data_IF_245212091265
#
_entry.id   IF_245212091265
#
_cell.length_a   1.000
_cell.length_b   1.000
_cell.length_c   1.000
_cell.angle_alpha   90.00
_cell.angle_beta   90.00
_cell.angle_gamma   90.00
#
_symmetry.space_group_name_H-M   'P 1'
#
loop_
_entity.id
_entity.type
_entity.pdbx_description
1 polymer ?
#
# COMPACT_ATOMS: atom_id res chain seq x y z
N UNK A 1 -36.43 26.01 41.86
CA UNK A 1 -35.51 25.74 42.91
C UNK A 1 -34.33 27.23 42.93
N UNK A 2 -34.77 27.54 44.41
CA UNK A 2 -34.17 28.86 44.59
C UNK A 2 -32.38 28.66 44.89
N UNK A 3 -31.86 29.72 44.12
CA UNK A 3 -30.31 30.19 44.68
C UNK A 3 -29.85 29.83 46.01
N UNK A 4 -30.46 29.40 46.94
CA UNK A 4 -30.11 29.12 48.78
C UNK A 4 -29.76 27.80 48.17
N UNK A 5 -30.56 26.95 47.89
CA UNK A 5 -30.46 24.89 47.72
C UNK A 5 -29.48 25.04 47.01
N UNK A 6 -29.21 25.73 45.72
CA UNK A 6 -27.53 25.44 45.35
C UNK A 6 -26.16 25.56 45.94
N UNK A 7 -26.25 26.71 46.87
CA UNK A 7 -25.08 26.97 47.54
C UNK A 7 -24.84 25.93 49.17
N UNK A 8 -25.69 25.48 49.46
CA UNK A 8 -25.93 24.33 50.71
C UNK A 8 -25.30 23.06 50.09
N UNK A 9 -25.23 22.87 48.62
CA UNK A 9 -25.12 21.62 48.85
C UNK A 9 -23.22 21.32 48.58
N UNK A 10 -22.73 22.65 47.94
CA UNK A 10 -21.33 22.71 47.40
C UNK A 10 -20.59 23.25 48.74
N UNK A 11 -20.74 22.86 50.31
CA UNK A 11 -20.02 23.29 51.38
C UNK A 11 -19.47 21.62 51.88
N UNK A 12 -20.22 20.50 51.26
CA UNK A 12 -19.61 19.30 52.07
C UNK A 12 -18.63 18.20 51.42
N UNK A 13 -17.78 18.84 50.30
CA UNK A 13 -17.00 17.94 49.57
C UNK A 13 -15.79 18.69 49.47
N UNK A 14 -15.34 18.42 50.68
CA UNK A 14 -13.40 18.44 50.97
C UNK A 14 -12.90 17.15 50.25
N UNK A 15 -11.92 17.51 49.30
CA UNK A 15 -11.25 16.83 48.89
C UNK A 15 -11.42 15.17 48.22
N UNK A 16 -12.17 15.48 47.70
CA UNK A 16 -12.96 14.41 46.78
C UNK A 16 -11.98 14.89 45.32
N UNK A 17 -10.97 14.27 44.38
CA UNK A 17 -10.79 13.66 43.13
C UNK A 17 -11.81 13.87 42.05
N UNK A 18 -12.47 14.90 41.42
CA UNK A 18 -13.49 15.33 40.67
C UNK A 18 -13.28 14.15 39.28
N UNK A 19 -13.61 13.19 39.66
CA UNK A 19 -13.44 11.79 38.15
C UNK A 19 -14.46 12.52 37.37
N UNK A 20 -14.55 13.49 36.56
CA UNK A 20 -15.22 14.00 35.15
C UNK A 20 -15.66 12.73 34.82
N UNK A 21 -16.86 12.18 34.21
CA UNK A 21 -16.86 11.05 33.46
C UNK A 21 -16.20 11.51 31.94
N UNK A 22 -15.23 10.32 31.78
CA UNK A 22 -14.70 9.81 30.78
C UNK A 22 -15.61 10.61 28.99
N UNK A 23 -16.29 11.44 29.00
CA UNK A 23 -17.66 11.64 28.02
C UNK A 23 -17.20 13.49 27.98
N UNK A 24 -16.50 13.81 28.27
CA UNK A 24 -16.17 15.52 27.93
C UNK A 24 -15.25 15.67 27.11
N UNK A 25 -15.56 15.27 25.77
CA UNK A 25 -14.92 15.42 24.57
C UNK A 25 -14.50 17.16 24.62
N UNK A 26 -12.95 17.33 25.02
CA UNK A 26 -12.49 18.46 24.53
C UNK A 26 -12.72 18.54 23.05
N UNK A 27 -13.16 20.00 22.87
CA UNK A 27 -12.97 20.37 21.43
C UNK A 27 -11.79 20.27 20.44
N UNK A 28 -12.07 20.01 19.29
CA UNK A 28 -10.88 19.27 18.00
C UNK A 28 -9.43 19.60 18.28
N UNK A 29 -9.22 20.65 19.11
CA UNK A 29 -7.98 21.22 18.90
C UNK A 29 -7.65 21.74 20.34
N UNK A 30 -8.38 21.10 21.07
CA UNK A 30 -7.41 21.17 22.67
C UNK A 30 -6.66 20.28 22.99
N UNK A 31 -5.67 20.74 24.12
CA UNK A 31 -4.20 20.45 23.64
C UNK A 31 -4.31 19.42 24.13
N UNK A 32 -5.01 18.65 25.24
CA UNK A 32 -5.06 17.01 25.45
C UNK A 32 -5.57 16.05 24.46
N UNK A 33 -5.94 17.16 23.23
CA UNK A 33 -6.97 16.37 22.13
C UNK A 33 -5.74 15.42 21.00
N UNK A 34 -4.60 16.27 20.66
CA UNK A 34 -3.23 15.55 19.59
C UNK A 34 -2.38 14.58 20.16
N UNK A 35 -2.85 13.51 19.42
CA UNK A 35 -1.75 12.92 18.88
C UNK A 35 -0.45 12.86 19.13
N UNK A 36 0.87 12.58 20.02
CA UNK A 36 1.61 12.09 20.01
C UNK A 36 2.56 11.42 19.21
N UNK A 37 3.24 12.05 17.95
CA UNK A 37 3.53 10.73 16.69
C UNK A 37 4.88 11.10 16.68
N UNK A 38 5.54 9.67 16.49
CA UNK A 38 6.80 10.02 15.66
C UNK A 38 6.67 9.67 14.50
N UNK A 39 7.43 10.29 13.26
CA UNK A 39 7.89 10.25 11.80
C UNK A 39 8.82 9.85 11.81
N UNK A 40 9.18 8.55 11.40
CA UNK A 40 10.01 7.25 10.94
C UNK A 40 10.70 7.66 9.39
N UNK A 41 11.39 8.03 8.91
CA UNK A 41 11.77 8.38 7.25
C UNK A 41 11.08 9.68 7.44
N UNK A 42 12.20 10.90 7.70
CA UNK A 42 12.11 12.36 7.29
C UNK A 42 12.02 12.87 6.12
N UNK A 43 12.55 12.36 5.18
CA UNK A 43 12.69 12.95 4.36
C UNK A 43 12.25 12.05 2.91
N UNK A 44 11.99 12.33 1.69
CA UNK A 44 11.60 11.80 0.61
C UNK A 44 10.01 11.51 0.57
N UNK A 45 9.30 10.70 1.06
CA UNK A 45 7.95 10.45 0.97
C UNK A 45 7.61 11.20 2.45
N UNK A 46 8.21 10.79 3.60
CA UNK A 46 8.36 11.70 4.72
C UNK A 46 7.81 12.74 4.67
N UNK A 47 7.97 13.97 3.65
CA UNK A 47 8.22 15.33 3.42
C UNK A 47 6.64 15.65 2.84
N UNK A 48 5.83 14.49 2.16
CA UNK A 48 4.19 14.69 2.33
C UNK A 48 3.72 14.31 3.27
N UNK A 49 3.82 14.09 4.52
CA UNK A 49 2.95 14.01 6.09
C UNK A 49 2.97 15.14 6.78
N UNK A 50 4.07 16.31 6.29
CA UNK A 50 4.57 17.70 7.36
C UNK A 50 3.14 18.39 7.49
N UNK A 51 2.29 18.73 6.62
CA UNK A 51 1.32 19.51 6.36
C UNK A 51 -0.13 18.51 7.01
N UNK A 52 0.00 17.54 6.83
CA UNK A 52 -1.05 16.40 7.63
C UNK A 52 -0.64 16.71 9.22
N UNK A 53 0.00 16.31 9.55
CA UNK A 53 0.53 16.34 10.90
C UNK A 53 1.07 17.56 11.61
N UNK A 54 0.99 18.78 10.84
CA UNK A 54 0.94 20.27 11.87
C UNK A 54 0.36 20.56 13.19
N UNK A 55 -1.08 19.58 12.69
CA UNK A 55 -1.95 20.00 14.05
C UNK A 55 -1.77 19.17 15.07
N UNK A 56 -0.47 18.28 14.78
CA UNK A 56 -1.06 17.13 16.16
C UNK A 56 1.00 17.19 16.70
N UNK A 57 1.04 16.75 17.73
CA UNK A 57 2.72 16.42 18.49
C UNK A 57 3.94 15.79 17.85
N UNK A 58 4.27 16.23 16.93
CA UNK A 58 5.31 15.66 16.32
C UNK A 58 6.49 15.30 17.34
N UNK A 59 6.76 14.68 18.19
CA UNK A 59 7.29 14.34 19.58
C UNK A 59 9.11 13.47 19.22
N UNK A 60 8.79 12.46 18.01
CA UNK A 60 9.99 11.88 17.55
C UNK A 60 10.34 12.05 16.31
N UNK A 61 11.54 12.08 16.13
CA UNK A 61 11.94 11.92 14.50
C UNK A 61 12.94 11.45 14.15
N UNK A 62 12.84 10.00 13.11
CA UNK A 62 14.09 9.09 13.20
C UNK A 62 14.14 8.77 11.44
N UNK A 63 15.52 8.93 11.22
CA UNK A 63 16.25 8.61 10.18
C UNK A 63 17.23 8.09 10.15
N UNK A 64 17.95 6.95 9.20
CA UNK A 64 19.14 6.99 9.15
C UNK A 64 20.05 7.93 8.44
N UNK A 65 19.68 8.78 7.88
CA UNK A 65 20.49 10.15 7.38
C UNK A 65 20.40 11.57 8.25
N UNK A 66 21.40 11.57 9.15
CA UNK A 66 21.24 12.38 10.13
C UNK A 66 21.02 13.94 9.48
N UNK A 67 21.82 14.35 8.23
CA UNK A 67 21.71 15.34 7.44
C UNK A 67 20.40 15.72 7.04
N UNK A 68 19.19 15.07 7.25
CA UNK A 68 17.91 15.26 7.49
C UNK A 68 17.10 15.98 8.36
N UNK A 69 17.54 15.75 9.40
CA UNK A 69 17.12 16.22 10.61
C UNK A 69 17.24 17.91 10.51
N UNK A 70 17.89 18.75 10.30
CA UNK A 70 17.99 20.38 10.23
C UNK A 70 16.56 20.79 9.58
N UNK A 71 16.38 20.16 8.44
CA UNK A 71 14.79 20.68 7.86
C UNK A 71 13.90 20.11 8.48
N UNK A 72 13.56 18.90 8.86
CA UNK A 72 12.85 18.89 9.50
C UNK A 72 11.90 19.16 11.33
N UNK A 73 13.01 19.54 11.84
CA UNK A 73 13.52 20.28 13.49
C UNK A 73 12.85 21.60 13.07
N UNK A 74 12.96 21.91 11.87
CA UNK A 74 12.76 23.96 11.39
C UNK A 74 10.93 23.20 11.43
N UNK A 75 10.30 22.46 10.98
CA UNK A 75 9.14 22.42 11.08
C UNK A 75 8.38 21.67 12.45
N UNK A 76 9.12 20.63 12.90
CA UNK A 76 8.65 20.12 14.22
C UNK A 76 9.71 20.72 15.56
N UNK A 77 10.10 22.12 15.90
CA UNK A 77 11.00 21.76 17.00
C UNK A 77 10.67 21.76 18.10
N UNK A 78 11.70 20.98 18.73
CA UNK A 78 11.31 20.52 20.15
C UNK A 78 11.00 18.54 19.83
N UNK A 79 11.32 18.01 18.77
CA UNK A 79 11.13 16.82 18.55
C UNK A 79 12.31 15.92 18.67
N UNK A 80 12.33 14.85 19.45
CA UNK A 80 13.60 14.22 19.50
C UNK A 80 13.84 13.50 18.57
N UNK A 81 15.58 13.29 18.06
CA UNK A 81 16.23 12.80 16.71
C UNK A 81 16.31 11.43 17.12
N UNK A 82 16.10 10.00 16.49
CA UNK A 82 16.46 8.85 16.59
C UNK A 82 16.92 8.06 15.26
N UNK A 83 18.35 7.70 15.36
CA UNK A 83 18.89 7.27 13.66
C UNK A 83 18.81 5.35 13.66
N UNK A 84 17.95 5.10 14.79
CA UNK A 84 17.71 3.76 15.20
C UNK A 84 16.03 3.92 15.72
N UNK A 85 15.30 3.09 14.45
CA UNK A 85 13.55 3.63 14.82
C UNK A 85 13.02 2.29 16.09
N UNK A 86 14.19 1.65 16.26
CA UNK A 86 14.01 0.15 17.55
C UNK A 86 13.86 1.62 18.54
N UNK A 87 15.23 2.37 18.77
CA UNK A 87 14.90 3.31 19.94
C UNK A 87 13.83 4.24 19.82
N UNK A 88 13.79 4.75 18.34
CA UNK A 88 12.73 5.49 18.15
C UNK A 88 11.03 5.28 18.92
N UNK A 89 10.77 3.83 19.20
CA UNK A 89 9.78 2.94 19.25
C UNK A 89 9.68 2.57 20.79
N UNK A 90 10.66 2.92 21.38
CA UNK A 90 10.75 2.66 23.08
C UNK A 90 10.50 3.76 23.67
N UNK A 91 10.47 5.40 22.77
CA UNK A 91 9.88 6.50 23.40
C UNK A 91 8.27 6.26 24.18
N UNK A 92 8.20 6.45 25.73
CA UNK A 92 7.56 6.29 26.71
C UNK A 92 5.89 6.71 25.87
N UNK A 93 5.80 8.07 25.79
CA UNK A 93 4.87 9.15 25.15
C UNK A 93 4.47 9.04 23.64
N UNK A 94 4.84 8.12 22.97
CA UNK A 94 3.98 7.75 21.99
C UNK A 94 2.51 7.33 21.71
N UNK A 95 1.62 7.88 20.93
CA UNK A 95 0.38 7.28 20.83
C UNK A 95 0.26 6.71 19.18
N UNK A 96 0.94 6.92 18.04
CA UNK A 96 0.78 7.10 16.45
C UNK A 96 2.60 6.96 16.46
N UNK A 97 2.36 6.16 14.99
CA UNK A 97 3.62 6.09 14.22
C UNK A 97 3.43 6.41 12.34
N UNK A 98 4.07 7.05 11.89
CA UNK A 98 4.74 7.54 10.57
C UNK A 98 5.48 7.29 9.92
N UNK A 99 5.52 5.79 8.92
CA UNK A 99 6.13 5.14 8.60
C UNK A 99 6.40 5.14 6.98
N UNK A 100 7.55 5.74 6.60
CA UNK A 100 7.98 6.34 5.26
C UNK A 100 9.13 6.13 5.21
N UNK A 101 9.71 4.79 5.69
CA UNK A 101 11.29 4.47 5.26
C UNK A 101 11.27 3.27 3.64
N UNK A 102 11.98 3.12 3.80
CA UNK A 102 12.42 1.70 2.25
C UNK A 102 11.79 0.63 3.32
N UNK A 103 11.13 0.09 1.82
CA UNK A 103 9.71 -1.06 1.58
C UNK A 103 9.81 -1.99 2.28
N UNK A 104 11.36 -2.34 2.58
CA UNK A 104 11.75 -3.58 3.50
C UNK A 104 11.78 -3.44 4.83
N UNK A 105 11.34 -2.56 5.07
CA UNK A 105 11.43 -1.69 6.79
C UNK A 105 10.36 -1.68 7.48
N UNK A 106 9.62 -1.70 5.98
CA UNK A 106 7.55 -1.05 6.78
C UNK A 106 6.88 -2.23 7.71
N UNK A 107 7.30 -3.43 7.07
CA UNK A 107 6.23 -4.63 7.96
C UNK A 107 7.05 -4.66 9.38
N UNK A 108 8.51 -4.66 9.53
CA UNK A 108 8.77 -4.69 10.58
C UNK A 108 9.02 -3.80 11.97
N UNK A 109 8.98 -2.03 11.25
CA UNK A 109 8.48 -1.27 11.96
C UNK A 109 6.95 -0.89 12.46
N UNK A 110 6.28 -1.71 10.98
CA UNK A 110 4.29 -1.77 11.68
C UNK A 110 4.38 -2.81 12.74
N UNK A 111 5.22 -4.00 12.51
CA UNK A 111 4.25 -4.78 13.63
C UNK A 111 5.20 -4.24 14.83
N UNK A 112 6.40 -3.75 14.91
CA UNK A 112 6.88 -3.43 16.40
C UNK A 112 5.91 -2.20 16.94
N UNK A 113 5.47 -1.59 16.10
CA UNK A 113 4.57 -0.67 16.29
C UNK A 113 3.22 -0.99 16.98
N UNK A 114 2.68 -1.89 16.02
CA UNK A 114 1.55 -2.33 16.99
C UNK A 114 1.77 -3.08 17.90
N UNK A 115 2.96 -3.87 18.54
CA UNK A 115 3.01 -4.90 19.33
C UNK A 115 3.30 -3.41 21.17
N UNK A 116 3.65 -2.78 20.33
CA UNK A 116 4.09 -1.89 21.45
C UNK A 116 2.14 -0.67 21.91
N UNK A 117 0.98 -1.27 21.14
CA UNK A 117 -0.52 -0.36 20.94
C UNK A 117 -0.40 0.60 20.76
N UNK A 118 0.46 1.21 19.53
CA UNK A 118 0.60 2.47 18.57
C UNK A 118 -0.16 2.41 17.18
N UNK A 119 -1.19 3.71 17.27
CA UNK A 119 -2.10 3.66 15.86
C UNK A 119 -0.37 3.60 15.02
N UNK A 120 -0.78 3.00 13.45
CA UNK A 120 0.45 3.16 12.78
C UNK A 120 -0.10 3.23 11.40
N UNK A 121 0.36 4.70 10.69
CA UNK A 121 0.33 4.95 9.42
C UNK A 121 1.68 4.29 8.73
N UNK A 122 1.50 3.40 7.45
CA UNK A 122 2.62 3.00 7.12
C UNK A 122 2.64 3.53 5.84
N UNK A 123 3.53 4.02 4.96
CA UNK A 123 3.48 4.24 3.15
C UNK A 123 3.59 2.86 2.76
N UNK A 124 3.42 3.17 1.30
CA UNK A 124 2.92 1.55 0.60
C UNK A 124 4.48 1.07 0.07
N UNK A 125 4.80 -0.10 -0.32
CA UNK A 125 4.15 -1.35 0.00
C UNK A 125 3.73 -1.56 1.50
N UNK A 126 3.03 -2.12 2.34
CA UNK A 126 2.82 -2.62 3.62
C UNK A 126 4.22 -3.52 4.01
N UNK A 127 4.44 -4.47 2.76
CA UNK A 127 5.19 -5.78 2.89
C UNK A 127 6.19 -6.00 1.70
N UNK A 128 6.74 -6.79 1.85
CA UNK A 128 7.83 -7.40 0.22
C UNK A 128 7.65 -8.60 0.20
N UNK A 129 7.15 -9.33 0.97
CA UNK A 129 7.25 -10.78 0.98
C UNK A 129 5.42 -10.94 2.13
N UNK A 130 5.30 -12.25 1.61
CA UNK A 130 3.95 -12.84 1.92
C UNK A 130 3.61 -13.13 3.41
N UNK A 131 4.54 -13.24 3.88
CA UNK A 131 4.50 -13.94 5.24
C UNK A 131 4.92 -12.68 5.84
N UNK A 132 5.69 -10.93 5.51
CA UNK A 132 5.42 -9.97 5.85
C UNK A 132 4.22 -9.67 6.36
N UNK A 133 3.27 -9.64 5.20
CA UNK A 133 1.86 -9.15 5.20
C UNK A 133 0.80 -9.74 6.13
N UNK A 134 0.89 -10.86 6.07
CA UNK A 134 0.40 -11.60 7.16
C UNK A 134 0.41 -12.03 8.04
N UNK A 135 1.74 -11.48 8.87
CA UNK A 135 2.30 -11.61 9.94
C UNK A 135 1.39 -9.67 10.78
N UNK A 136 2.03 -8.88 10.16
CA UNK A 136 1.62 -7.52 10.25
C UNK A 136 0.12 -7.76 10.26
N UNK A 137 -0.86 -8.15 8.92
CA UNK A 137 -2.19 -8.32 9.25
C UNK A 137 -2.82 -9.29 10.40
N UNK A 138 -2.10 -10.17 10.65
CA UNK A 138 -2.92 -11.24 11.69
C UNK A 138 -2.50 -10.32 13.05
N UNK A 139 -1.68 -9.87 13.53
CA UNK A 139 -1.19 -8.72 14.58
C UNK A 139 -2.23 -7.79 14.78
N UNK A 140 -2.34 -6.77 14.17
CA UNK A 140 -3.80 -5.73 13.35
C UNK A 140 -4.43 -6.30 14.14
N UNK A 141 -5.24 -7.39 12.87
CA UNK A 141 -6.67 -8.10 13.94
C UNK A 141 -7.12 -8.39 14.87
N UNK A 142 -5.97 -8.75 15.72
CA UNK A 142 -6.23 -8.91 17.09
C UNK A 142 -6.45 -7.62 18.24
N UNK A 143 -5.53 -6.37 17.76
CA UNK A 143 -6.11 -5.28 18.10
C UNK A 143 -6.92 -4.43 17.17
N UNK A 144 -7.90 -4.39 16.42
CA UNK A 144 -8.33 -3.58 15.41
C UNK A 144 -9.44 -2.72 16.05
N UNK A 145 -9.86 -3.11 17.38
CA UNK A 145 -11.05 -2.57 18.03
C UNK A 145 -10.67 -0.84 18.72
N UNK A 146 -8.89 -1.11 18.86
CA UNK A 146 -8.15 -0.42 19.72
C UNK A 146 -7.63 0.31 18.63
N UNK A 147 -6.75 -0.33 17.47
CA UNK A 147 -6.04 0.72 16.85
C UNK A 147 -6.23 1.40 15.42
N UNK A 148 -6.19 2.47 15.24
CA UNK A 148 -6.08 3.06 14.17
C UNK A 148 -4.98 2.46 13.13
N UNK A 149 -5.07 1.47 11.63
CA UNK A 149 -4.29 1.51 10.96
C UNK A 149 -4.55 2.60 9.55
N UNK A 150 -3.43 2.89 8.67
CA UNK A 150 -3.56 2.59 6.97
C UNK A 150 -2.54 2.59 6.07
N UNK A 151 -3.26 2.36 5.21
CA UNK A 151 -1.24 2.32 4.28
C UNK A 151 -1.74 3.23 3.35
N UNK A 152 -0.63 3.68 2.72
CA UNK A 152 -0.22 4.92 2.32
C UNK A 152 -0.68 5.01 0.52
N UNK A 153 -1.97 4.59 0.66
CA UNK A 153 -2.71 4.64 -0.97
C UNK A 153 -3.46 5.55 -0.78
N UNK A 154 -3.01 6.82 -1.02
CA UNK A 154 -3.67 7.59 -0.46
C UNK A 154 -4.59 8.44 -2.34
N UNK A 155 -4.03 7.51 -3.25
CA UNK A 155 -5.07 7.58 -4.74
C UNK A 155 -6.09 7.25 -4.11
N UNK A 156 -6.68 6.53 -3.46
CA UNK A 156 -8.31 5.96 -3.15
C UNK A 156 -9.20 7.25 -2.64
N UNK A 157 -8.40 8.18 -1.92
CA UNK A 157 -9.48 9.43 -1.86
C UNK A 157 -10.08 10.09 -3.12
N UNK A 158 -9.09 9.62 -4.58
CA UNK A 158 -9.42 10.08 -5.65
C UNK A 158 -10.87 10.54 -6.06
N UNK A 159 -11.81 10.90 -5.95
CA UNK A 159 -13.48 11.02 -6.70
C UNK A 159 -13.89 10.14 -7.59
N UNK A 160 -12.71 9.43 -8.77
CA UNK A 160 -12.75 8.33 -9.35
C UNK A 160 -12.90 6.79 -9.26
N UNK A 161 -12.50 6.66 -7.78
CA UNK A 161 -12.75 5.62 -7.37
C UNK A 161 -13.80 4.90 -6.50
N UNK A 162 -14.71 6.31 -6.14
CA UNK A 162 -16.42 5.88 -5.99
C UNK A 162 -17.12 5.52 -6.69
N UNK A 163 -16.76 6.77 -7.86
CA UNK A 163 -17.34 6.59 -9.28
C UNK A 163 -17.19 5.38 -9.95
N UNK A 164 -16.14 4.92 -10.34
CA UNK A 164 -15.70 3.60 -10.75
C UNK A 164 -16.42 2.29 -9.86
N UNK A 165 -16.26 2.43 -8.47
CA UNK A 165 -17.20 1.42 -8.33
C UNK A 165 -18.38 1.64 -7.66
N UNK A 166 -19.29 2.46 -7.94
CA UNK A 166 -20.42 2.21 -8.41
C UNK A 166 -20.90 1.91 -9.61
N UNK A 167 -20.10 2.15 -10.95
CA UNK A 167 -20.81 1.82 -12.30
C UNK A 167 -20.57 0.41 -12.32
N UNK A 168 -19.27 -0.11 -11.51
CA UNK A 168 -19.04 -1.92 -11.65
C UNK A 168 -20.29 -2.28 -10.53
N UNK A 169 -20.21 -2.16 -9.12
CA UNK A 169 -21.43 -2.35 -8.02
C UNK A 169 -23.05 -2.41 -8.85
N UNK A 170 -23.41 -1.49 -9.47
CA UNK A 170 -24.41 -0.88 -10.31
C UNK A 170 -24.87 -1.83 -11.70
N UNK A 171 -23.55 -2.47 -12.19
CA UNK A 171 -23.87 -3.23 -13.15
C UNK A 171 -23.44 -3.12 -14.72
N UNK A 172 -22.73 -1.58 -14.75
CA UNK A 172 -22.76 -1.48 -15.89
C UNK A 172 -22.27 -1.61 -16.67
N UNK A 173 -21.15 -3.01 -16.48
CA UNK A 173 -20.80 -3.74 -17.53
C UNK A 173 -21.20 -5.40 -17.20
N UNK A 174 -22.25 -5.07 -16.60
CA UNK A 174 -23.26 -6.44 -16.89
C UNK A 174 -22.77 -7.39 -15.73
N UNK A 175 -22.87 -8.83 -15.97
CA UNK A 175 -22.20 -9.49 -15.09
C UNK A 175 -20.31 -9.51 -14.75
N UNK A 176 -19.65 -9.24 -14.19
CA UNK A 176 -18.13 -9.07 -14.23
C UNK A 176 -17.66 -10.40 -14.62
N UNK A 177 -16.51 -10.74 -15.52
CA UNK A 177 -15.93 -11.78 -15.90
C UNK A 177 -14.58 -11.55 -15.80
N UNK A 178 -13.96 -10.21 -15.72
CA UNK A 178 -12.50 -9.93 -15.84
C UNK A 178 -11.75 -8.91 -15.05
N UNK A 179 -10.84 -8.47 -14.45
CA UNK A 179 -10.63 -7.01 -14.17
C UNK A 179 -9.07 -7.41 -14.12
N UNK A 180 -8.45 -6.12 -14.99
CA UNK A 180 -6.70 -6.21 -15.10
C UNK A 180 -6.63 -4.16 -14.66
N UNK A 181 -5.52 -4.36 -13.89
CA UNK A 181 -5.10 -3.34 -13.74
C UNK A 181 -3.30 -3.45 -13.98
N UNK A 182 -2.92 -1.79 -14.47
CA UNK A 182 -1.53 -2.14 -15.23
C UNK A 182 -0.58 -1.05 -14.62
N UNK A 183 0.78 -0.49 -14.31
CA UNK A 183 1.49 0.60 -13.68
C UNK A 183 2.51 1.22 -14.70
N UNK A 184 3.05 1.39 -15.40
CA UNK A 184 4.67 1.76 -16.29
C UNK A 184 5.07 2.56 -15.51
N UNK A 185 5.34 2.85 -14.28
CA UNK A 185 6.10 4.01 -13.68
C UNK A 185 7.46 3.36 -13.79
N UNK A 186 8.11 2.44 -13.61
CA UNK A 186 9.67 1.73 -13.47
C UNK A 186 9.80 2.03 -14.82
N UNK A 187 11.21 2.79 -15.11
CA UNK A 187 11.70 3.55 -16.31
C UNK A 187 12.69 2.32 -16.01
N UNK A 188 12.69 1.52 -17.57
CA UNK A 188 14.13 0.72 -17.70
C UNK A 188 15.57 1.91 -17.41
N UNK A 189 16.26 1.65 -17.04
CA UNK A 189 17.51 2.57 -17.18
C UNK A 189 17.94 3.37 -18.25
N UNK A 190 18.04 2.43 -19.68
CA UNK A 190 18.31 2.95 -20.67
C UNK A 190 17.56 3.90 -21.75
N UNK A 191 16.30 4.40 -21.03
CA UNK A 191 14.94 5.18 -21.35
C UNK A 191 14.33 4.54 -22.66
N UNK A 192 14.77 3.20 -22.59
CA UNK A 192 13.81 2.94 -23.90
C UNK A 192 12.57 3.35 -24.42
N UNK A 193 12.35 3.31 -25.91
CA UNK A 193 11.20 3.77 -26.38
C UNK A 193 9.88 2.61 -26.03
N UNK A 194 8.83 2.88 -26.08
CA UNK A 194 7.83 1.90 -25.86
C UNK A 194 8.03 0.78 -26.65
N UNK A 195 8.15 -0.38 -26.77
CA UNK A 195 8.19 -1.30 -27.74
C UNK A 195 6.94 -1.83 -28.11
N UNK A 196 6.29 -2.07 -29.35
CA UNK A 196 5.38 -2.68 -29.22
C UNK A 196 5.47 -4.03 -28.79
N UNK A 197 3.96 -4.86 -28.81
CA UNK A 197 4.40 -6.40 -28.14
C UNK A 197 4.48 -6.68 -29.23
N UNK A 198 5.38 -8.04 -29.25
CA UNK A 198 5.81 -8.57 -30.62
C UNK A 198 5.07 -10.09 -31.29
N UNK A 199 4.39 -10.42 -29.90
CA UNK A 199 3.51 -11.44 -29.61
C UNK A 199 2.25 -11.15 -28.73
N UNK A 200 1.23 -11.90 -29.24
CA UNK A 200 -0.20 -11.72 -28.53
C UNK A 200 -0.80 -13.14 -27.71
N UNK A 201 -1.15 -13.30 -27.04
CA UNK A 201 -2.09 -14.47 -26.78
C UNK A 201 -2.79 -14.34 -26.04
N UNK A 202 -4.21 -14.82 -27.27
CA UNK A 202 -5.61 -14.34 -27.19
C UNK A 202 -5.92 -15.16 -26.23
N UNK A 203 -5.14 -16.24 -25.63
CA UNK A 203 -6.37 -17.16 -24.18
C UNK A 203 -5.65 -16.48 -23.13
N UNK A 204 -4.57 -15.80 -22.99
CA UNK A 204 -4.41 -15.49 -21.87
C UNK A 204 -4.43 -13.85 -22.14
N UNK A 205 -4.30 -13.04 -22.71
CA UNK A 205 -4.75 -11.49 -23.06
C UNK A 205 -3.30 -11.32 -22.56
N UNK A 206 -2.21 -11.80 -22.53
CA UNK A 206 -0.80 -11.26 -22.42
C UNK A 206 -0.30 -10.73 -23.51
N UNK A 207 -0.04 -9.93 -23.29
CA UNK A 207 1.24 -9.29 -24.67
C UNK A 207 2.48 -9.30 -24.00
N UNK A 208 3.29 -9.79 -24.65
CA UNK A 208 4.69 -10.29 -24.97
C UNK A 208 6.04 -9.31 -25.39
N UNK A 209 7.00 -8.48 -24.80
CA UNK A 209 7.99 -7.96 -25.87
C UNK A 209 9.35 -8.65 -26.41
N UNK A 210 9.74 -8.65 -27.24
CA UNK A 210 10.89 -9.48 -27.33
C UNK A 210 12.23 -8.57 -26.51
N UNK A 211 11.93 -7.26 -26.47
CA UNK A 211 13.51 -6.39 -26.00
C UNK A 211 13.67 -7.11 -24.87
N UNK A 212 14.93 -7.18 -24.51
CA UNK A 212 15.36 -7.07 -23.16
C UNK A 212 15.77 -6.05 -22.75
N UNK A 213 15.09 -5.59 -21.66
CA UNK A 213 15.01 -4.58 -20.49
C UNK A 213 16.89 -4.64 -20.04
N UNK A 214 17.57 -3.23 -20.22
CA UNK A 214 19.19 -3.25 -19.64
C UNK A 214 18.69 -3.53 -17.94
N UNK A 215 18.64 -4.95 -17.50
CA UNK A 215 18.65 -5.38 -16.25
C UNK A 215 19.81 -5.17 -15.28
N UNK A 216 20.48 -4.87 -14.69
CA UNK A 216 21.55 -4.95 -13.97
C UNK A 216 21.64 -6.84 -13.54
N UNK A 217 22.61 -7.15 -13.78
CA UNK A 217 23.24 -9.04 -13.89
C UNK A 217 22.87 -9.10 -11.86
N UNK A 218 23.18 -8.26 -11.44
CA UNK A 218 23.13 -8.30 -9.91
C UNK A 218 22.53 -6.85 -8.68
N UNK A 219 23.49 -7.59 -7.87
CA UNK A 219 23.26 -6.37 -6.78
C UNK A 219 24.47 -5.47 -7.19
N UNK A 220 24.26 -4.48 -7.01
CA UNK A 220 25.09 -2.84 -7.43
C UNK A 220 26.73 -3.44 -6.74
N UNK A 221 27.83 -3.42 -7.38
CA UNK A 221 29.33 -3.89 -6.78
C UNK A 221 29.29 -2.67 -5.31
N UNK A 222 30.73 -3.18 -4.64
CA UNK A 222 30.97 -2.07 -3.23
C UNK A 222 31.50 -0.91 -4.32
N UNK A 223 31.04 0.47 -4.02
CA UNK A 223 31.24 1.71 -4.42
C UNK A 223 32.31 2.53 -3.22
N UNK A 224 32.39 1.87 -2.20
CA UNK A 224 33.26 2.47 -0.81
C UNK A 224 32.72 2.46 0.20
N UNK A 225 33.12 3.59 1.07
CA UNK A 225 32.01 3.90 2.49
C UNK A 225 30.95 4.93 2.11
N UNK A 226 29.91 4.87 3.20
CA UNK A 226 28.56 5.67 2.54
C UNK A 226 29.10 6.64 3.27
N UNK A 227 28.36 7.90 2.49
CA UNK A 227 28.84 9.63 3.68
C UNK A 227 28.58 9.89 4.61
N UNK A 228 29.54 10.72 5.28
CA UNK A 228 28.96 10.65 6.77
C UNK A 228 27.72 11.53 7.16
N UNK A 229 27.07 10.72 7.80
CA UNK A 229 25.81 10.82 8.36
C UNK A 229 24.83 9.74 8.10
N UNK A 230 25.40 9.29 7.10
CA UNK A 230 24.32 8.25 6.54
C UNK A 230 24.43 6.88 7.55
N UNK A 231 23.83 6.19 8.35
CA UNK A 231 23.77 4.97 8.78
C UNK A 231 23.03 3.50 7.75
N UNK A 232 24.50 3.49 7.16
CA UNK A 232 23.78 2.23 5.96
C UNK A 232 23.82 1.05 6.44
N UNK A 233 24.43 0.43 7.60
CA UNK A 233 23.80 -0.50 8.58
C UNK A 233 22.58 -0.79 8.68
N UNK A 234 21.73 0.16 8.92
CA UNK A 234 20.60 0.45 9.63
C UNK A 234 19.45 0.97 8.16
N UNK A 235 20.12 1.03 7.21
CA UNK A 235 19.48 1.19 5.87
C UNK A 235 19.14 -0.31 5.27
N UNK A 236 20.43 -1.22 5.32
CA UNK A 236 19.92 -2.65 5.09
C UNK A 236 18.84 -3.29 5.89
N UNK A 237 19.24 -2.79 7.41
CA UNK A 237 18.14 -3.49 8.12
C UNK A 237 17.54 -5.16 8.27
N UNK A 238 16.93 -5.53 8.49
CA UNK A 238 16.48 -6.85 7.83
C UNK A 238 16.75 -7.46 7.17
N UNK A 239 17.25 -7.39 5.77
CA UNK A 239 18.11 -7.43 4.26
C UNK A 239 19.25 -7.93 4.95
N UNK A 240 19.47 -9.05 3.62
CA UNK A 240 20.81 -9.40 3.79
C UNK A 240 22.05 -8.38 3.13
N UNK A 241 23.30 -8.51 4.09
CA UNK A 241 24.02 -7.40 3.87
C UNK A 241 24.22 -7.48 1.76
N UNK A 242 24.34 -6.19 1.42
CA UNK A 242 25.00 -5.86 0.16
C UNK A 242 25.91 -4.91 0.74
N UNK A 243 26.82 -4.52 0.11
CA UNK A 243 27.89 -3.56 0.04
C UNK A 243 27.34 -2.11 0.18
N UNK A 244 27.86 -0.64 0.18
CA UNK A 244 27.51 0.39 -0.18
C UNK A 244 27.25 0.44 -1.38
N UNK A 245 26.48 1.14 -2.16
CA UNK A 245 27.00 1.78 -3.39
C UNK A 245 25.77 2.83 -3.48
N UNK A 246 26.11 4.01 -3.75
CA UNK A 246 25.58 5.32 -4.43
C UNK A 246 23.98 4.95 -5.44
N UNK A 247 24.09 4.40 -6.25
CA UNK A 247 22.94 3.61 -7.22
C UNK A 247 21.91 3.22 -6.41
N UNK A 248 21.88 3.06 -5.73
CA UNK A 248 20.40 2.60 -4.97
C UNK A 248 20.17 3.96 -4.08
N UNK A 249 20.64 5.41 -4.17
CA UNK A 249 20.17 6.41 -3.89
C UNK A 249 20.19 7.79 -4.88
N UNK A 250 20.33 7.31 -6.19
CA UNK A 250 20.52 8.47 -7.20
C UNK A 250 19.02 9.02 -7.15
N UNK A 251 17.89 8.76 -7.45
CA UNK A 251 16.89 9.64 -7.49
C UNK A 251 16.46 10.59 -6.42
N UNK A 252 15.74 11.56 -7.01
CA UNK A 252 15.28 12.51 -6.04
C UNK A 252 14.18 12.05 -5.15
N UNK A 253 14.13 12.83 -4.09
CA UNK A 253 12.57 13.17 -3.18
C UNK A 253 11.46 12.35 -4.35
N UNK A 254 10.21 11.67 -3.84
CA UNK A 254 9.49 11.19 -4.40
C UNK A 254 9.23 10.18 -5.17
N UNK A 255 10.64 9.86 -5.92
CA UNK A 255 11.10 8.90 -7.43
C UNK A 255 12.06 8.18 -6.19
N UNK A 256 12.71 8.58 -5.19
CA UNK A 256 14.20 7.49 -4.66
C UNK A 256 13.51 6.20 -4.29
N UNK A 257 12.60 5.42 -4.06
CA UNK A 257 12.18 4.42 -3.97
C UNK A 257 12.17 3.49 -5.52
N UNK A 258 12.21 3.93 -6.41
CA UNK A 258 12.98 3.49 -8.21
C UNK A 258 14.15 2.89 -8.33
N UNK A 259 15.35 3.27 -7.47
CA UNK A 259 16.38 3.05 -7.45
C UNK A 259 16.71 1.97 -6.55
N UNK A 260 16.07 1.39 -5.41
CA UNK A 260 16.06 0.34 -4.46
C UNK A 260 15.13 -0.50 -4.31
N UNK A 261 13.89 -0.14 -4.85
CA UNK A 261 12.89 -1.16 -4.48
C UNK A 261 12.69 -2.46 -5.58
N UNK A 262 13.75 -2.60 -6.78
CA UNK A 262 13.61 -3.57 -7.66
C UNK A 262 14.39 -4.84 -7.30
N UNK A 263 15.29 -4.23 -6.41
CA UNK A 263 15.80 -5.54 -6.07
C UNK A 263 15.20 -5.66 -4.74
N UNK A 264 15.43 -7.83 -4.80
CA UNK A 264 14.57 -8.50 -4.06
C UNK A 264 14.86 -8.30 -2.51
N UNK A 265 16.04 -7.92 -1.83
CA UNK A 265 16.19 -7.69 -0.83
C UNK A 265 15.49 -5.88 -0.28
N UNK A 266 15.70 -5.43 -0.90
CA UNK A 266 15.01 -3.77 -0.71
C UNK A 266 13.78 -3.89 -0.88
N UNK A 267 12.98 -4.10 -1.94
CA UNK A 267 11.64 -4.04 -2.22
C UNK A 267 10.68 -4.79 -3.16
N UNK A 268 9.55 -4.87 -3.41
CA UNK A 268 8.96 -5.81 -4.32
C UNK A 268 8.65 -5.39 -5.89
N UNK A 269 9.85 -4.60 -6.19
CA UNK A 269 9.47 -3.32 -7.60
C UNK A 269 8.44 -2.24 -7.93
N UNK A 270 8.14 -2.83 -9.08
CA UNK A 270 6.70 -2.33 -9.97
C UNK A 270 5.32 -2.32 -9.32
N UNK A 271 5.23 -3.92 -9.25
CA UNK A 271 4.41 -4.40 -8.29
C UNK A 271 3.47 -4.04 -6.55
N UNK A 272 4.81 -4.06 -6.28
CA UNK A 272 5.03 -3.22 -4.98
C UNK A 272 4.67 -1.93 -4.60
N UNK A 273 5.40 -0.98 -5.82
CA UNK A 273 5.26 0.72 -5.83
C UNK A 273 3.74 0.76 -6.59
N UNK A 274 3.51 0.69 -8.01
CA UNK A 274 1.91 0.95 -8.64
C UNK A 274 1.56 0.41 -8.63
N UNK A 275 1.61 -1.08 -8.49
CA UNK A 275 0.49 -2.23 -7.88
C UNK A 275 -0.16 -1.65 -6.83
N UNK A 276 0.36 -1.27 -5.67
CA UNK A 276 -0.35 -0.98 -4.86
C UNK A 276 -1.07 -0.02 -4.62
N UNK A 277 -1.37 0.83 -5.31
CA UNK A 277 -2.28 2.39 -5.89
C UNK A 277 -2.90 1.83 -7.09
N UNK A 278 -2.62 1.09 -8.32
CA UNK A 278 -3.87 0.69 -9.38
C UNK A 278 -4.37 -0.63 -9.45
N UNK A 279 -3.81 -1.51 -8.53
CA UNK A 279 -4.74 -2.79 -7.98
C UNK A 279 -5.69 -2.29 -6.85
N UNK A 280 -5.35 -1.01 -6.07
CA UNK A 280 -6.52 -0.65 -5.10
C UNK A 280 -7.49 -0.18 -5.69
N UNK A 281 -7.24 0.39 -6.98
CA UNK A 281 -8.77 0.64 -7.87
C UNK A 281 -9.69 -0.25 -7.80
N UNK A 282 -8.66 -1.23 -8.36
CA UNK A 282 -9.58 -2.30 -8.59
C UNK A 282 -10.21 -3.31 -8.08
N UNK A 283 -9.17 -3.64 -6.55
CA UNK A 283 -9.29 -4.08 -5.37
C UNK A 283 -10.47 -3.75 -4.56
N UNK A 284 -11.16 -2.45 -4.60
CA UNK A 284 -11.85 -1.80 -4.00
C UNK A 284 -13.70 -1.80 -4.88
N UNK A 285 -13.28 -1.85 -6.13
CA UNK A 285 -14.51 -2.10 -7.17
C UNK A 285 -15.12 -3.36 -7.10
N UNK A 286 -14.19 -4.66 -7.09
CA UNK A 286 -14.83 -5.70 -7.20
C UNK A 286 -15.03 -6.61 -5.67
N UNK A 287 -14.93 -6.10 -4.36
CA UNK A 287 -14.88 -6.85 -3.04
C UNK A 287 -14.24 -7.41 -3.00
N UNK A 288 -12.15 -7.31 -3.77
CA UNK A 288 -11.85 -8.86 -3.61
C UNK A 288 -11.40 -9.34 -2.26
N UNK A 289 -11.52 -10.76 -2.55
CA UNK A 289 -10.68 -11.71 -1.13
C UNK A 289 -9.47 -11.90 -1.78
N UNK A 290 -9.06 -12.66 -1.03
CA UNK A 290 -7.31 -13.39 -1.15
C UNK A 290 -7.75 -14.45 -2.44
N UNK A 291 -6.50 -14.54 -3.50
CA UNK A 291 -7.45 -15.60 -4.16
C UNK A 291 -6.91 -17.17 -4.33
N UNK A 292 -7.38 -17.93 -5.02
CA UNK A 292 -7.05 -19.42 -4.82
C UNK A 292 -6.15 -19.23 -5.44
N UNK A 293 -5.79 -19.23 -6.67
CA UNK A 293 -4.63 -19.32 -7.12
C UNK A 293 -3.80 -17.92 -7.99
N UNK A 294 -2.25 -18.47 -7.86
CA UNK A 294 -1.92 -17.56 -8.84
C UNK A 294 -0.86 -18.02 -9.79
N UNK A 295 -0.67 -17.42 -11.12
CA UNK A 295 0.22 -17.62 -12.49
C UNK A 295 0.95 -16.23 -12.98
N UNK A 296 2.40 -16.06 -13.41
CA UNK A 296 2.89 -14.62 -13.70
C UNK A 296 4.10 -15.31 -15.01
N UNK A 297 4.10 -14.81 -15.79
CA UNK A 297 5.15 -14.42 -16.79
C UNK A 297 5.64 -13.23 -16.94
N UNK A 298 7.18 -13.26 -17.53
CA UNK A 298 7.86 -11.66 -17.20
C UNK A 298 9.19 -12.09 -17.95
N UNK A 299 10.08 -11.14 -18.08
CA UNK A 299 11.46 -11.41 -17.65
C UNK A 299 12.17 -12.88 -17.47
N UNK A 300 13.44 -13.23 -18.27
CA UNK A 300 13.80 -14.03 -17.63
C UNK A 300 14.34 -13.87 -15.97
N UNK A 301 14.22 -15.39 -15.19
CA UNK A 301 14.65 -14.85 -13.67
C UNK A 301 15.81 -14.51 -13.35
N UNK A 302 16.25 -13.31 -12.83
CA UNK A 302 17.04 -12.56 -12.33
C UNK A 302 17.30 -12.47 -10.46
N UNK A 303 18.30 -13.43 -9.74
CA UNK A 303 18.68 -13.66 -8.74
C UNK A 303 18.68 -12.39 -7.88
N UNK A 304 18.96 -11.43 -8.29
CA UNK A 304 18.79 -9.80 -7.40
C UNK A 304 17.62 -9.11 -7.96
N UNK A 305 16.94 -8.51 -8.68
CA UNK A 305 16.01 -8.07 -9.32
C UNK A 305 14.92 -8.34 -9.82
N UNK A 306 13.50 -8.17 -9.39
CA UNK A 306 12.25 -8.43 -9.57
C UNK A 306 11.80 -7.78 -11.28
N UNK A 307 10.55 -8.69 -11.82
CA UNK A 307 11.00 -8.54 -12.94
C UNK A 307 10.86 -7.11 -13.28
N UNK A 308 10.80 -6.45 -14.88
CA UNK A 308 10.61 -5.25 -15.06
C UNK A 308 9.39 -5.64 -15.69
N UNK A 309 9.45 -6.93 -16.88
CA UNK A 309 8.08 -6.64 -17.81
C UNK A 309 7.42 -7.87 -16.89
N UNK A 310 6.29 -7.61 -16.60
CA UNK A 310 5.74 -9.03 -15.80
C UNK A 310 4.47 -8.75 -16.20
N UNK A 311 3.53 -9.85 -16.26
CA UNK A 311 2.01 -10.36 -16.11
C UNK A 311 1.91 -11.04 -15.01
N UNK A 312 0.71 -10.67 -13.97
CA UNK A 312 0.19 -11.86 -12.88
C UNK A 312 -1.27 -11.77 -13.43
N UNK A 313 -1.64 -13.02 -13.04
CA UNK A 313 -3.22 -13.53 -12.82
C UNK A 313 -3.49 -14.26 -11.35
N UNK A 314 -4.82 -14.26 -11.09
CA UNK A 314 -5.19 -14.28 -9.90
C UNK A 314 -6.61 -14.99 -9.95
N UNK A 315 -7.40 -16.07 -9.63
CA UNK A 315 -8.28 -16.75 -9.92
C UNK A 315 -8.61 -15.97 -8.52
N UNK A 316 -10.32 -15.57 -8.01
CA UNK A 316 -11.16 -15.03 -7.29
C UNK A 316 -12.45 -15.94 -7.28
N UNK A 317 -12.60 -16.59 -6.13
CA UNK A 317 -13.97 -16.73 -5.78
C UNK A 317 -15.28 -16.19 -5.99
N UNK A 318 -16.26 -16.70 -6.04
CA UNK A 318 -17.77 -15.66 -6.01
C UNK A 318 -17.81 -14.86 -4.71
N UNK A 319 -18.44 -14.14 -4.36
CA UNK A 319 -18.80 -13.15 -3.42
C UNK A 319 -20.51 -13.21 -3.72
N UNK A 320 -20.19 -12.10 -2.60
CA UNK A 320 -22.21 -12.13 -2.47
C UNK A 320 -22.85 -11.50 -3.63
N UNK A 321 -22.35 -10.65 -4.69
CA UNK A 321 -22.50 -10.04 -5.76
C UNK A 321 -21.89 -10.01 -7.46
N UNK A 322 -21.12 -10.90 -7.05
CA UNK A 322 -20.61 -11.29 -8.45
C UNK A 322 -20.18 -13.19 -8.31
N UNK A 323 -20.02 -13.12 -9.56
CA UNK A 323 -19.49 -14.53 -9.96
C UNK A 323 -17.82 -14.80 -9.61
N UNK A 324 -17.58 -15.96 -9.77
CA UNK A 324 -15.70 -15.98 -10.12
C UNK A 324 -15.30 -14.94 -10.59
N UNK A 325 -14.03 -14.32 -10.73
CA UNK A 325 -13.54 -13.56 -11.49
C UNK A 325 -11.77 -13.18 -11.46
N UNK A 326 -11.73 -13.50 -12.83
CA UNK A 326 -9.95 -13.43 -12.76
C UNK A 326 -9.76 -12.19 -12.49
N UNK A 327 -8.31 -11.37 -12.04
CA UNK A 327 -7.85 -10.07 -11.76
C UNK A 327 -6.22 -10.53 -12.18
N UNK A 328 -6.45 -9.49 -13.27
CA UNK A 328 -4.43 -9.49 -13.79
C UNK A 328 -3.68 -8.47 -13.20
N UNK A 329 -2.59 -8.27 -13.10
CA UNK A 329 -1.89 -7.29 -13.02
C UNK A 329 -0.57 -7.23 -13.86
N UNK A 330 -0.27 -5.86 -14.86
CA UNK A 330 -0.18 -6.08 -15.78
C UNK A 330 1.54 -5.25 -15.26
N UNK A 331 2.68 -4.84 -15.90
CA UNK A 331 3.65 -3.69 -15.53
C UNK A 331 4.89 -3.71 -17.06
N UNK A 332 6.24 -3.17 -16.66
CA UNK A 332 6.98 -2.66 -17.89
C UNK A 332 7.03 -2.90 -19.24
N UNK A 333 5.47 -2.58 -19.70
CA UNK A 333 4.71 -1.91 -20.80
C UNK A 333 4.10 -3.27 -21.28
N UNK A 334 3.98 -4.38 -20.70
CA UNK A 334 3.34 -6.02 -21.05
C UNK A 334 1.55 -5.26 -20.64
N UNK A 335 0.94 -5.34 -21.30
CA UNK A 335 -0.57 -4.30 -21.30
C UNK A 335 -1.56 -5.70 -21.41
N UNK A 336 -2.73 -5.39 -20.74
CA UNK A 336 -3.97 -6.43 -21.23
C UNK A 336 -3.89 -6.19 -23.17
N UNK A 337 -5.18 -6.81 -23.53
CA UNK A 337 -5.30 -6.57 -24.95
C UNK A 337 -6.66 -5.61 -24.43
N UNK A 338 -6.55 -4.28 -25.18
CA UNK A 338 -7.33 -3.40 -25.58
C UNK A 338 -9.29 -4.08 -26.20
N UNK A 339 -9.84 -3.19 -25.38
CA UNK A 339 -11.09 -4.33 -25.90
C UNK A 339 -11.71 -3.98 -27.34
N UNK A 340 -11.32 -2.81 -28.07
CA UNK A 340 -11.16 -2.17 -29.39
C UNK A 340 -10.30 -1.50 -30.34
N UNK A 341 -9.83 -1.74 -31.28
CA UNK A 341 -9.05 -1.70 -32.14
C UNK A 341 -8.67 0.20 -32.04
N UNK A 342 -9.69 0.85 -31.88
CA UNK A 342 -9.71 2.14 -31.56
C UNK A 342 -8.79 2.83 -30.17
N UNK A 343 -8.68 2.20 -29.45
CA UNK A 343 -8.37 2.50 -28.06
C UNK A 343 -7.00 1.99 -27.59
N UNK A 344 -5.91 2.61 -27.70
CA UNK A 344 -4.56 2.15 -27.17
C UNK A 344 -4.80 2.61 -25.68
N UNK A 345 -4.27 1.41 -25.06
CA UNK A 345 -4.00 1.41 -23.84
C UNK A 345 -2.67 1.69 -23.46
N UNK A 346 -1.87 1.36 -24.08
CA UNK A 346 -0.30 1.82 -23.53
C UNK A 346 -0.29 3.42 -23.58
N UNK A 347 -1.50 3.88 -23.83
CA UNK A 347 -1.42 5.59 -23.76
C UNK A 347 -1.95 5.79 -22.17
N UNK A 348 -2.62 5.05 -21.47
CA UNK A 348 -3.07 5.02 -20.19
C UNK A 348 -1.53 4.37 -18.97
N UNK A 349 -0.78 5.37 -18.84
CA UNK A 349 0.57 5.30 -17.63
C UNK A 349 0.06 4.01 -16.63
N UNK A 350 -1.54 4.18 -15.76
CA UNK A 350 -1.46 3.45 -14.79
C UNK A 350 -3.02 3.90 -14.84
N UNK A 351 -3.53 1.96 -15.34
CA UNK A 351 -5.20 1.55 -15.12
C UNK A 351 -5.66 0.54 -14.47
N UNK A 352 -7.01 0.88 -15.05
CA UNK A 352 -7.17 -0.62 -14.96
C UNK A 352 -8.97 -0.27 -15.81
N UNK A 353 -9.03 -2.03 -16.04
CA UNK A 353 -10.18 -2.28 -17.18
C UNK A 353 -10.94 -3.27 -16.50
N UNK A 354 -12.25 -3.20 -16.02
CA UNK A 354 -13.26 -4.39 -15.79
C UNK A 354 -13.96 -4.43 -17.08
N UNK A 355 -13.87 -5.86 -17.18
CA UNK A 355 -14.73 -6.90 -18.42
C UNK A 355 -16.05 -7.23 -17.97
N UNK A 356 -17.19 -7.13 -18.61
CA UNK A 356 -18.54 -7.62 -18.33
C UNK A 356 -19.44 -8.43 -19.01
N UNK A 357 -20.23 -8.86 -19.12
CA UNK A 357 -21.05 -9.82 -20.39
C UNK A 357 -21.67 -8.57 -21.15
N UNK A 358 -21.65 -7.53 -20.85
CA UNK A 358 -23.02 -6.15 -21.64
C UNK A 358 -22.16 -4.69 -21.80
N UNK A 359 -20.47 -4.93 -21.34
CA UNK A 359 -19.69 -3.50 -21.58
C UNK A 359 -17.97 -3.86 -20.72
N UNK A 360 -17.12 -3.17 -21.44
CA UNK A 360 -16.15 -2.93 -20.67
C UNK A 360 -16.03 -1.60 -19.89
N UNK A 361 -15.15 -1.66 -18.86
CA UNK A 361 -14.68 -0.07 -18.23
C UNK A 361 -13.59 0.09 -18.07
N UNK A 362 -13.12 1.33 -18.65
CA UNK A 362 -11.49 1.35 -18.75
C UNK A 362 -11.74 2.70 -17.83
N UNK A 363 -10.45 3.03 -16.65
CA UNK A 363 -10.18 4.16 -16.03
C UNK A 363 -8.81 4.02 -15.41
N UNK A 364 -8.63 5.31 -15.28
CA UNK A 364 -7.23 5.37 -14.58
C UNK A 364 -7.33 6.49 -13.37
N UNK A 365 -6.56 6.93 -12.55
CA UNK A 365 -6.75 7.95 -11.22
C UNK A 365 -8.08 8.75 -10.95
N UNK A 366 -8.34 9.08 -12.56
CA UNK A 366 -9.18 10.59 -12.94
C UNK A 366 -10.17 10.34 -13.44
N UNK A 367 -9.79 9.64 -14.94
CA UNK A 367 -11.04 9.46 -15.92
C UNK A 367 -11.59 8.17 -15.97
N UNK A 368 -12.50 7.92 -16.88
CA UNK A 368 -13.22 6.60 -16.75
C UNK A 368 -13.99 6.02 -18.33
N UNK A 369 -13.96 5.50 -19.16
CA UNK A 369 -14.64 5.20 -20.60
C UNK A 369 -15.29 3.74 -20.34
N UNK A 370 -16.36 3.96 -20.63
CA UNK A 370 -17.76 2.73 -20.50
C UNK A 370 -17.79 2.06 -22.05
N UNK A 371 -17.22 1.55 -22.28
CA UNK A 371 -17.88 0.98 -23.79
C UNK A 371 -18.92 -0.29 -23.66
N UNK A 372 -20.43 0.01 -23.85
CA UNK A 372 -21.18 -1.03 -23.80
C UNK A 372 -20.81 -2.22 -25.58
N UNK A 373 -21.14 -3.45 -25.36
CA UNK A 373 -21.36 -4.52 -26.31
C UNK A 373 -22.84 -4.80 -26.64
N UNK A 374 -22.19 -5.23 -28.14
CA UNK A 374 -23.95 -5.64 -28.91
C UNK A 374 -24.71 -4.63 -28.49
N UNK A 375 -26.01 -5.72 -28.34
CA UNK A 375 -27.48 -4.83 -27.97
C UNK A 375 -27.45 -4.15 -26.47
N UNK A 376 -26.33 -3.72 -26.22
CA UNK A 376 -26.40 -2.94 -24.79
C UNK A 376 -25.98 -1.82 -25.01
N UNK A 377 -25.74 -1.03 -25.26
CA UNK A 377 -25.35 0.10 -26.32
C UNK A 377 -26.09 1.23 -25.89
N UNK A 378 -27.52 0.99 -25.39
CA UNK A 378 -28.64 1.92 -24.99
C UNK A 378 -28.58 1.80 -23.49
N UNK A 379 -27.75 1.26 -22.61
CA UNK A 379 -27.84 0.95 -21.02
C UNK A 379 -28.80 0.75 -20.75
N UNK A 380 -29.86 0.23 -21.32
CA UNK A 380 -31.57 0.17 -20.00
C UNK A 380 -31.28 -0.27 -18.97
N UNK A 381 -30.72 -1.57 -19.53
CA UNK A 381 -30.63 -2.29 -18.10
C UNK A 381 -29.57 -1.72 -16.87
N UNK A 382 -28.80 -0.77 -16.58
CA UNK A 382 -28.10 -0.33 -15.74
C UNK A 382 -28.83 1.33 -14.93
N UNK A 383 -29.22 0.98 -13.98
CA UNK A 383 -29.36 2.03 -13.13
C UNK A 383 -28.56 2.83 -12.05
N UNK A 384 -27.67 3.86 -12.86
CA UNK A 384 -27.03 4.90 -11.84
C UNK A 384 -27.41 5.03 -10.67
N UNK A 385 -26.54 5.34 -9.83
CA UNK A 385 -26.71 5.31 -8.17
C UNK A 385 -27.68 6.63 -8.19
N UNK A 386 -28.59 6.91 -7.21
CA UNK A 386 -29.42 7.91 -6.71
C UNK A 386 -28.55 8.86 -5.85
N UNK A 387 -28.80 9.87 -5.51
CA UNK A 387 -28.85 11.02 -5.06
C UNK A 387 -28.11 10.40 -3.15
N UNK A 388 -29.32 9.43 -2.61
CA UNK A 388 -29.31 8.85 -1.11
C UNK A 388 -28.25 7.49 -1.35
N UNK A 389 -27.60 7.21 -3.03
CA UNK A 389 -26.90 6.00 -2.77
C UNK A 389 -25.64 5.77 -3.49
N UNK A 390 -25.37 7.21 -4.24
CA UNK A 390 -24.08 7.66 -4.36
C UNK A 390 -23.16 8.31 -3.00
N UNK A 391 -21.43 7.02 -3.18
CA UNK A 391 -20.85 7.07 -2.65
C UNK A 391 -20.16 8.56 -1.71
N UNK A 392 -20.07 9.28 -0.70
CA UNK A 392 -19.38 10.39 -0.55
C UNK A 392 -18.20 10.41 -0.62
N UNK A 393 -17.59 11.46 -0.86
CA UNK A 393 -16.12 11.52 -1.19
C UNK A 393 -15.25 11.33 0.04
N UNK A 394 -14.21 10.11 0.17
CA UNK A 394 -13.55 10.27 1.25
C UNK A 394 -12.94 11.41 1.96
N UNK A 395 -12.33 12.47 1.33
CA UNK A 395 -11.67 13.85 2.03
C UNK A 395 -9.87 13.27 1.79
N UNK A 396 -9.95 13.89 2.85
CA UNK A 396 -8.18 13.86 3.23
C UNK A 396 -7.55 12.67 3.87
N UNK A 397 -7.17 12.12 3.00
CA UNK A 397 -6.80 10.36 3.27
C UNK A 397 -5.56 10.61 4.67
N UNK A 398 -4.53 11.58 4.69
CA UNK A 398 -4.44 11.56 5.61
C UNK A 398 -4.78 11.88 7.39
N UNK A 399 -5.51 12.72 6.95
CA UNK A 399 -6.29 13.31 8.22
C UNK A 399 -7.47 12.17 8.28
N UNK A 400 -8.30 11.04 7.59
CA UNK A 400 -8.70 10.51 7.67
C UNK A 400 -8.15 9.23 8.80
N UNK A 401 -7.18 8.79 8.76
CA UNK A 401 -6.06 7.78 10.16
C UNK A 401 -6.33 8.86 11.34
N UNK A 402 -5.87 10.21 11.34
CA UNK A 402 -5.72 11.07 12.40
C UNK A 402 -6.81 11.13 13.31
N UNK A 403 -8.11 11.23 12.43
CA UNK A 403 -9.54 10.73 12.87
C UNK A 403 -10.14 9.49 13.16
N UNK A 404 -9.29 8.42 12.47
CA UNK A 404 -9.88 7.25 13.36
C UNK A 404 -8.83 7.26 14.58
N UNK A 405 -7.72 7.67 14.95
CA UNK A 405 -6.73 7.33 16.16
C UNK A 405 -7.37 7.98 17.57
N UNK A 406 -8.20 9.18 17.09
CA UNK A 406 -8.80 9.64 17.91
C UNK A 406 -10.21 9.15 18.33
N UNK A 407 -10.79 8.54 17.92
CA UNK A 407 -11.89 8.27 17.68
C UNK A 407 -11.96 6.72 16.74
N UNK A 408 -12.05 5.36 17.63
CA UNK A 408 -11.82 4.14 17.36
C UNK A 408 -13.61 3.67 16.53
N UNK A 409 -14.76 4.18 16.53
CA UNK A 409 -15.84 3.84 15.81
C UNK A 409 -15.37 4.73 14.30
N UNK A 410 -14.22 5.42 14.00
CA UNK A 410 -14.41 5.74 12.59
C UNK A 410 -13.52 3.98 11.98
N UNK A 411 -13.21 4.28 11.15
CA UNK A 411 -12.60 3.18 10.18
C UNK A 411 -11.77 3.55 8.80
N UNK A 412 -10.43 3.22 8.71
CA UNK A 412 -10.07 3.93 7.28
C UNK A 412 -9.97 3.30 6.15
N UNK A 413 -9.74 3.47 5.19
CA UNK A 413 -10.19 3.41 4.02
C UNK A 413 -9.31 1.88 3.64
N UNK A 414 -7.81 2.07 3.98
CA UNK A 414 -6.75 1.46 3.45
C UNK A 414 -6.25 0.53 4.67
N UNK A 415 -6.94 0.12 5.57
CA UNK A 415 -6.57 -0.82 6.59
C UNK A 415 -5.48 -1.88 6.76
N UNK A 416 -4.93 -1.90 7.88
CA UNK A 416 -3.48 -2.74 7.58
C UNK A 416 -4.64 -4.26 6.92
N UNK A 417 -5.67 -4.72 7.10
CA UNK A 417 -6.57 -5.92 7.05
C UNK A 417 -6.94 -5.64 5.19
N UNK A 418 -7.22 -4.76 4.38
CA UNK A 418 -8.23 -4.15 3.42
C UNK A 418 -6.31 -4.78 2.60
N UNK A 419 -5.09 -3.64 2.79
CA UNK A 419 -4.37 -3.31 2.68
C UNK A 419 -3.33 -4.39 2.37
N UNK A 420 -3.37 -5.41 3.64
CA UNK A 420 -2.62 -6.66 3.61
C UNK A 420 -3.06 -7.55 2.29
N UNK A 421 -4.28 -7.76 2.63
CA UNK A 421 -4.83 -8.71 1.80
C UNK A 421 -4.61 -8.56 0.42
N UNK A 422 -4.32 -7.06 -0.25
CA UNK A 422 -3.92 -6.85 -1.59
C UNK A 422 -2.91 -6.90 -1.57
N UNK A 423 -1.72 -6.74 -1.03
CA UNK A 423 -0.38 -6.61 -1.00
C UNK A 423 -0.22 -8.00 -0.96
N UNK A 424 -0.62 -9.14 -0.02
CA UNK A 424 -0.65 -10.73 -0.60
C UNK A 424 -0.83 -11.06 -1.07
N UNK A 425 -1.75 -10.64 -2.03
CA UNK A 425 -2.10 -11.48 -3.41
C UNK A 425 -1.19 -10.69 -4.36
N UNK A 426 -0.59 -9.29 -4.32
CA UNK A 426 0.49 -8.82 -5.74
C UNK A 426 2.12 -9.83 -5.50
N UNK A 427 2.08 -9.82 -4.23
CA UNK A 427 3.64 -10.38 -3.66
C UNK A 427 3.08 -12.29 -3.94
N UNK A 428 2.27 -12.47 -4.14
CA UNK A 428 1.74 -14.01 -4.39
C UNK A 428 1.95 -14.24 -6.04
N UNK A 429 1.84 -13.00 -6.65
CA UNK A 429 1.97 -13.28 -7.87
C UNK A 429 3.77 -13.24 -8.25
N UNK A 430 4.78 -12.16 -7.48
CA UNK A 430 6.31 -12.98 -7.55
C UNK A 430 6.35 -14.29 -7.29
N UNK A 431 5.77 -14.82 -6.15
CA UNK A 431 6.09 -16.18 -5.36
C UNK A 431 6.06 -17.33 -6.65
N UNK A 432 4.72 -16.83 -8.08
CA UNK A 432 4.29 -17.41 -9.02
C UNK A 432 5.29 -17.64 -10.01
N UNK A 433 5.95 -16.10 -10.30
CA UNK A 433 6.44 -15.54 -11.21
C UNK A 433 8.02 -16.14 -10.67
N UNK A 434 8.56 -16.56 -9.47
CA UNK A 434 9.87 -17.08 -9.30
C UNK A 434 9.85 -18.48 -9.27
N UNK A 435 8.68 -19.09 -8.96
CA UNK A 435 8.15 -20.46 -9.26
C UNK A 435 8.15 -20.87 -10.73
N UNK A 436 7.63 -20.19 -11.91
CA UNK A 436 7.59 -20.58 -13.14
C UNK A 436 5.99 -21.60 -13.84
N UNK A 437 5.25 -21.52 -12.48
CA UNK A 437 4.40 -21.97 -12.21
C UNK A 437 3.26 -21.84 -12.13
N UNK A 438 2.08 -22.02 -12.94
CA UNK A 438 0.53 -22.00 -11.98
C UNK A 438 0.48 -22.18 -10.49
N UNK A 439 0.36 -21.54 -9.66
CA UNK A 439 0.04 -21.85 -8.09
C UNK A 439 -1.27 -21.98 -7.72
N UNK A 440 -1.32 -23.36 -6.87
CA UNK A 440 -2.60 -23.03 -6.04
C UNK A 440 -2.54 -22.60 -4.24
N UNK A 441 -3.20 -21.73 -4.23
CA UNK A 441 -3.45 -20.88 -3.13
C UNK A 441 -4.57 -20.98 -1.96
N UNK A 442 -3.92 -21.56 -0.76
CA UNK A 442 -4.69 -21.63 0.37
C UNK A 442 -4.69 -20.62 1.01
N UNK A 443 -5.52 -19.68 1.06
CA UNK A 443 -5.39 -18.07 1.76
C UNK A 443 -5.51 -18.59 3.61
N UNK A 444 -6.18 -19.27 3.86
CA UNK A 444 -6.44 -19.60 5.16
C UNK A 444 -5.04 -20.21 6.14
N UNK A 445 -4.21 -20.99 5.17
CA UNK A 445 -2.97 -21.58 5.83
C UNK A 445 -2.07 -20.58 5.04
N UNK A 446 -2.29 -19.82 3.75
CA UNK A 446 -1.08 -19.01 3.62
C UNK A 446 -0.36 -19.63 2.70
N UNK A 447 -0.38 -20.71 2.23
CA UNK A 447 0.49 -22.27 1.57
C UNK A 447 -0.21 -22.16 0.10
N UNK A 448 1.28 -22.56 -0.57
CA UNK A 448 1.14 -23.07 -1.80
C UNK A 448 0.89 -24.71 -1.66
N UNK A 449 -0.06 -25.15 -2.80
CA UNK A 449 -0.61 -26.45 -2.15
C UNK A 449 0.23 -27.38 -3.46
N UNK A 450 0.06 -27.25 -4.48
CA UNK A 450 0.38 -27.62 -5.73
C UNK A 450 1.54 -28.26 -5.87
N UNK A 451 2.56 -27.21 -5.33
CA UNK A 451 4.12 -27.03 -5.52
C UNK A 451 4.59 -26.32 -4.27
N UNK A 452 4.92 -27.38 -3.52
CA UNK A 452 5.57 -26.71 -1.94
C UNK A 452 6.54 -26.47 -1.84
N UNK A 453 7.97 -26.35 -3.28
CA UNK A 453 9.07 -25.83 -3.41
C UNK A 453 8.50 -24.34 -3.65
N UNK A 454 7.35 -24.05 -4.14
CA UNK A 454 7.18 -22.36 -4.04
C UNK A 454 7.09 -21.35 -2.42
N UNK A 455 6.84 -22.39 -1.41
CA UNK A 455 6.28 -22.45 -0.13
C UNK A 455 8.17 -21.09 0.80
N UNK A 456 9.21 -21.94 -0.12
CA UNK A 456 10.30 -20.80 -0.09
C UNK A 456 10.18 -19.27 -0.45
N UNK A 457 9.43 -18.77 -1.33
CA UNK A 457 9.54 -17.86 -1.78
C UNK A 457 8.24 -16.64 -1.12
N UNK A 458 7.47 -17.37 -0.07
CA UNK A 458 6.36 -16.47 1.04
C UNK A 458 7.31 -15.85 1.64
N UNK A 459 8.11 -16.33 1.96
CA UNK A 459 9.00 -15.24 3.02
C UNK A 459 10.50 -15.05 2.59
N UNK A 460 11.77 -14.68 3.37
CA UNK A 460 12.82 -14.34 3.23
C UNK A 460 13.56 -15.02 3.92
N UNK A 461 14.67 -15.12 4.12
CA UNK A 461 15.82 -15.03 5.12
C UNK A 461 15.98 -13.39 5.60
N UNK A 462 16.20 -13.25 7.13
CA UNK A 462 16.50 -12.02 7.85
C UNK A 462 17.78 -11.82 7.80
N UNK A 463 18.61 -10.72 8.44
CA UNK A 463 19.62 -11.29 8.68
C UNK A 463 19.48 -11.20 10.26
N UNK A 464 20.87 -12.04 11.00
CA UNK A 464 20.78 -12.13 12.37
C UNK A 464 20.89 -11.12 13.11
N UNK A 465 19.72 -10.86 13.73
CA UNK A 465 19.88 -9.86 15.46
C UNK A 465 18.21 -9.21 14.93
N UNK A 466 17.34 -9.69 13.39
CA UNK A 466 16.35 -8.65 13.32
C UNK A 466 15.65 -10.06 13.32
N UNK A 467 14.36 -9.42 13.78
CA UNK A 467 12.98 -10.26 14.45
C UNK A 467 11.74 -9.23 13.62
N UNK A 468 11.54 -10.01 12.91
CA UNK A 468 9.65 -9.39 12.31
C UNK A 468 8.45 -9.18 13.63
N UNK A 469 8.55 -10.06 14.53
CA UNK A 469 7.84 -10.05 16.15
C UNK A 469 7.88 -9.14 16.83
N UNK A 470 9.23 -8.42 16.76
CA UNK A 470 9.74 -7.28 17.72
C UNK A 470 10.77 -7.91 19.15
#
# INVERSE_FOLDING_TARGET
>A
MNRRSFLKTTAVAGAGWLLLPSGARAGKNAPGNKLNVALIGVWGRGLAHYDSLKDENVVALCDINETRFADALKKFPGAKTYVDWRKCLEQKNLDAVVICTADHTHAFIANWALNRDLHCYCEKPLAITVEEARVVRANWMKKKSKLATQVGMQRHANPNFNRTRELIRGGAVGNLEAAYAWGNRQVVPDGGAYSHPDEYDDKTGIVYFKDKPGVPAGYLPDAGEPPKGLNYDLWIGPSQFHPYNPGYFVRPAGANCLSWNMFWDFGAGQIGDMGSHTMDLLWNCVDATLPTSAEAKGDPLNAAITPIKCASHFEHPANDWRGPVRIGWYQGRVMPKSPVSWLDLTKIDHGAMFKGSKGVLVCDFQKRLLIPVGNAADMTYYKPPTAETVLPPLGHFQKQWIEACKNPSLKTACDFEYSGNMVEQLLLGLVAYRAGKKLQYDPVAGKVTNCPEANQYLGKKYRDGWTLNG
#
